data_IF_885555066986
#
_entry.id   IF_885555066986
#
_cell.length_a   1.000
_cell.length_b   1.000
_cell.length_c   1.000
_cell.angle_alpha   90.00
_cell.angle_beta   90.00
_cell.angle_gamma   90.00
#
_symmetry.space_group_name_H-M   'P 1'
#
loop_
_entity.id
_entity.type
_entity.pdbx_description
1 polymer ?
#
# COMPACT_ATOMS: atom_id res chain seq x y z
N UNK A 1 73.52 19.79 -13.27
CA UNK A 1 72.25 19.03 -12.15
C UNK A 1 71.34 19.69 -12.56
N UNK A 2 70.52 18.50 -13.70
CA UNK A 2 68.87 18.75 -14.03
C UNK A 2 68.31 17.62 -13.11
N UNK A 3 67.58 19.07 -11.89
CA UNK A 3 66.61 18.13 -10.92
C UNK A 3 65.00 17.56 -11.93
N UNK A 4 65.00 16.39 -12.72
CA UNK A 4 63.90 16.10 -12.87
C UNK A 4 62.30 16.46 -12.14
N UNK A 5 61.40 16.72 -11.87
CA UNK A 5 60.40 16.94 -10.84
C UNK A 5 59.89 15.84 -11.79
N UNK A 6 59.39 15.00 -11.02
CA UNK A 6 58.54 13.75 -11.06
C UNK A 6 56.87 14.42 -10.42
N UNK A 7 55.87 14.61 -11.48
CA UNK A 7 54.27 15.48 -11.08
C UNK A 7 53.94 14.30 -11.08
N UNK A 8 53.37 13.52 -9.54
CA UNK A 8 52.86 12.42 -9.32
C UNK A 8 50.93 13.00 -9.82
N UNK A 9 50.50 12.21 -11.01
CA UNK A 9 49.29 12.85 -11.05
C UNK A 9 48.29 11.89 -9.98
N UNK A 10 47.49 12.06 -9.33
CA UNK A 10 46.64 11.59 -8.04
C UNK A 10 45.68 11.78 -9.08
N UNK A 11 44.97 10.92 -9.45
CA UNK A 11 43.79 10.19 -10.16
C UNK A 11 43.04 10.14 -8.83
N UNK A 12 42.07 11.43 -8.57
CA UNK A 12 40.87 10.78 -7.27
C UNK A 12 40.08 9.93 -8.13
N UNK A 13 40.20 9.18 -8.13
CA UNK A 13 38.70 7.91 -7.92
C UNK A 13 37.59 8.41 -7.03
N UNK A 14 36.39 9.49 -7.95
CA UNK A 14 35.13 9.63 -6.70
C UNK A 14 34.42 8.31 -7.19
N UNK A 15 34.24 7.27 -6.22
CA UNK A 15 33.19 6.69 -6.37
C UNK A 15 32.42 6.88 -5.86
N UNK A 16 31.29 7.09 -7.27
CA UNK A 16 29.85 7.64 -7.15
C UNK A 16 28.96 6.29 -6.38
N UNK A 17 29.13 6.43 -5.17
CA UNK A 17 27.68 5.79 -4.52
C UNK A 17 26.53 5.75 -4.84
N UNK A 18 26.30 5.05 -5.99
CA UNK A 18 24.42 5.10 -6.05
C UNK A 18 23.80 4.71 -5.50
N UNK A 19 23.40 5.43 -4.40
CA UNK A 19 22.22 5.25 -3.54
C UNK A 19 21.11 4.95 -4.35
N UNK A 20 20.44 3.53 -4.27
CA UNK A 20 19.83 3.08 -4.77
C UNK A 20 18.28 3.35 -3.81
N UNK A 21 17.76 4.59 -4.20
CA UNK A 21 16.53 4.68 -3.36
C UNK A 21 15.68 3.30 -3.57
N UNK A 22 15.64 2.32 -2.79
CA UNK A 22 14.68 1.34 -3.15
C UNK A 22 13.37 2.59 -3.20
N UNK A 23 12.74 2.57 -4.24
CA UNK A 23 11.62 2.87 -4.01
C UNK A 23 10.36 2.23 -4.27
N UNK A 24 10.14 2.19 -2.67
CA UNK A 24 9.04 1.25 -2.52
C UNK A 24 8.28 1.36 -3.31
N UNK A 25 8.03 0.37 -4.14
CA UNK A 25 7.24 0.15 -5.89
C UNK A 25 5.61 0.56 -4.75
N UNK A 26 5.06 1.67 -5.29
CA UNK A 26 3.83 1.85 -5.28
C UNK A 26 3.08 0.89 -6.22
N UNK A 27 2.57 -0.05 -4.90
CA UNK A 27 1.78 -1.22 -5.69
C UNK A 27 0.78 -0.59 -6.48
N UNK A 28 1.24 -0.49 -7.88
CA UNK A 28 0.06 -0.29 -8.86
C UNK A 28 -0.86 -1.42 -9.19
N UNK A 29 -2.32 -0.78 -9.61
CA UNK A 29 -3.21 -1.78 -9.71
C UNK A 29 -2.92 -3.08 -11.03
N UNK A 30 -1.59 -2.93 -11.24
CA UNK A 30 -1.33 -4.22 -11.88
C UNK A 30 -0.78 -5.15 -11.27
N UNK A 31 -1.00 -5.09 -10.00
CA UNK A 31 -0.15 -5.80 -9.15
C UNK A 31 -1.35 -7.05 -8.72
N UNK A 32 -2.53 -6.28 -8.87
CA UNK A 32 -3.94 -6.69 -8.73
C UNK A 32 -4.85 -7.72 -9.10
N UNK A 33 -5.36 -8.87 -9.39
CA UNK A 33 -5.81 -9.50 -10.16
C UNK A 33 -7.03 -9.04 -10.47
N UNK A 34 -7.35 -8.10 -11.77
CA UNK A 34 -8.29 -7.33 -11.81
C UNK A 34 -9.63 -8.09 -12.13
N UNK A 35 -9.28 -9.26 -13.44
CA UNK A 35 -10.03 -9.98 -13.43
C UNK A 35 -10.86 -10.51 -13.00
N UNK A 36 -10.96 -11.00 -11.63
CA UNK A 36 -11.17 -11.93 -10.60
C UNK A 36 -11.67 -10.66 -9.41
N UNK A 37 -12.76 -10.07 -9.50
CA UNK A 37 -12.75 -9.42 -7.98
C UNK A 37 -13.67 -10.41 -7.06
N UNK A 38 -13.30 -10.08 -5.50
CA UNK A 38 -13.45 -10.90 -4.94
C UNK A 38 -14.23 -9.68 -3.69
N UNK A 39 -15.37 -10.07 -3.29
CA UNK A 39 -15.97 -9.39 -1.96
C UNK A 39 -15.35 -10.20 -0.64
N UNK A 40 -15.26 -9.26 0.49
CA UNK A 40 -14.68 -10.10 1.89
C UNK A 40 -15.63 -9.37 2.91
N UNK A 41 -16.51 -9.84 3.23
CA UNK A 41 -17.49 -9.37 4.34
C UNK A 41 -16.39 -9.60 5.64
N UNK A 42 -16.58 -8.71 6.44
CA UNK A 42 -15.77 -9.61 8.04
C UNK A 42 -15.70 -8.35 9.03
N UNK A 43 -14.56 -8.55 9.88
CA UNK A 43 -14.62 -7.13 11.22
C UNK A 43 -12.93 -6.73 11.11
N UNK A 44 -12.69 -5.45 10.76
CA UNK A 44 -11.59 -4.50 11.32
C UNK A 44 -11.20 -5.17 12.36
N UNK A 45 -9.93 -5.76 12.81
CA UNK A 45 -9.17 -6.02 13.89
C UNK A 45 -7.90 -5.58 13.83
N UNK A 46 -7.64 -3.89 12.69
CA UNK A 46 -6.65 -2.98 12.66
C UNK A 46 -6.45 -2.60 12.11
N UNK A 47 -6.46 -0.93 11.86
CA UNK A 47 -6.60 0.17 11.07
C UNK A 47 -5.36 1.22 11.18
N UNK A 48 -5.14 2.08 9.78
CA UNK A 48 -3.94 2.85 9.74
C UNK A 48 -4.52 3.48 8.80
N UNK A 49 -4.89 5.06 8.89
CA UNK A 49 -5.38 6.07 8.39
C UNK A 49 -4.71 7.18 8.12
N UNK A 50 -3.76 6.55 6.83
CA UNK A 50 -2.24 7.48 6.99
C UNK A 50 -1.83 7.29 5.17
N UNK A 51 -1.11 8.56 4.71
CA UNK A 51 -0.20 8.03 3.47
C UNK A 51 0.48 7.37 3.17
N UNK A 52 1.28 6.57 2.28
CA UNK A 52 0.55 7.17 1.02
C UNK A 52 -0.95 6.31 0.94
N UNK A 53 -1.52 5.43 1.80
CA UNK A 53 -2.85 4.73 1.58
C UNK A 53 -3.30 4.32 3.13
N UNK A 54 -4.74 4.29 3.13
CA UNK A 54 -5.03 3.92 4.70
C UNK A 54 -5.14 2.42 4.18
N UNK A 55 -5.05 1.39 5.44
CA UNK A 55 -4.73 0.24 5.15
C UNK A 55 -5.91 -0.26 6.62
N UNK A 56 -6.52 -1.58 6.34
CA UNK A 56 -6.73 -2.22 7.64
C UNK A 56 -6.67 -3.73 7.53
N UNK A 57 -6.69 -4.54 8.46
CA UNK A 57 -6.78 -5.81 8.89
C UNK A 57 -7.74 -6.18 8.68
N UNK A 58 -8.87 -6.75 8.00
CA UNK A 58 -9.92 -7.47 7.78
C UNK A 58 -9.90 -9.20 8.35
N UNK A 59 -10.96 -9.07 9.31
CA UNK A 59 -10.84 -10.61 9.83
C UNK A 59 -12.45 -11.24 8.83
N UNK A 60 -12.15 -11.90 7.89
CA UNK A 60 -13.35 -12.12 7.14
C UNK A 60 -14.18 -13.54 8.02
N UNK A 61 -15.87 -13.07 7.77
CA UNK A 61 -16.82 -13.73 8.85
C UNK A 61 -16.60 -15.38 8.12
N UNK A 62 -16.30 -15.75 7.14
CA UNK A 62 -16.60 -17.21 6.22
C UNK A 62 -15.24 -18.09 6.92
N UNK A 63 -14.40 -17.77 7.76
CA UNK A 63 -13.44 -18.63 7.96
C UNK A 63 -12.17 -18.28 8.81
N UNK A 64 -12.20 -17.15 9.13
CA UNK A 64 -11.11 -16.16 10.48
C UNK A 64 -9.88 -15.99 9.13
N UNK A 65 -9.74 -15.94 8.12
CA UNK A 65 -8.98 -15.38 7.17
C UNK A 65 -8.71 -14.14 7.58
N UNK A 66 -7.45 -13.73 8.31
CA UNK A 66 -6.98 -11.91 7.96
C UNK A 66 -6.89 -11.44 6.93
N UNK A 67 -7.60 -10.51 6.20
CA UNK A 67 -6.59 -9.94 4.85
C UNK A 67 -6.15 -8.42 5.74
N UNK A 68 -4.84 -8.33 4.82
CA UNK A 68 -4.53 -7.01 4.20
C UNK A 68 -5.18 -6.08 3.38
N UNK A 69 -5.62 -5.29 3.81
CA UNK A 69 -6.76 -4.66 2.76
C UNK A 69 -5.96 -3.08 2.23
N UNK A 70 -5.61 -2.78 1.18
CA UNK A 70 -4.91 -1.56 0.68
C UNK A 70 -6.23 -0.80 0.78
N UNK A 71 -6.47 0.59 1.06
CA UNK A 71 -8.06 1.27 0.68
C UNK A 71 -7.87 2.09 -0.27
N UNK A 72 -7.45 3.62 -0.04
CA UNK A 72 -7.22 4.61 -0.81
C UNK A 72 -6.14 5.63 -0.09
N UNK A 73 -5.52 6.80 -0.91
CA UNK A 73 -4.99 7.72 -0.37
C UNK A 73 -5.87 8.50 1.04
N UNK A 74 -5.35 8.88 2.22
CA UNK A 74 -6.34 10.36 2.80
C UNK A 74 -6.93 11.10 1.87
N UNK A 75 -6.34 11.79 1.32
CA UNK A 75 -7.33 13.05 0.72
C UNK A 75 -8.22 12.18 0.19
N UNK A 76 -8.57 11.06 -1.03
CA UNK A 76 -9.26 10.63 -1.44
C UNK A 76 -10.71 9.91 -0.74
N UNK A 77 -10.00 9.34 0.22
CA UNK A 77 -10.86 8.71 1.45
C UNK A 77 -11.67 9.90 2.36
N UNK A 78 -11.06 11.16 2.35
CA UNK A 78 -12.29 12.10 3.14
C UNK A 78 -12.85 12.45 2.10
N UNK A 79 -12.96 12.51 0.60
CA UNK A 79 -13.77 13.41 -0.18
C UNK A 79 -14.63 12.68 -0.44
N UNK A 80 -14.43 11.51 -0.37
CA UNK A 80 -15.64 10.14 -0.89
C UNK A 80 -16.14 9.92 0.50
N UNK A 81 -16.11 11.05 1.48
CA UNK A 81 -17.02 10.38 3.05
C UNK A 81 -16.32 8.94 3.66
N UNK A 82 -15.15 8.16 3.48
CA UNK A 82 -15.15 7.31 4.75
C UNK A 82 -14.07 8.69 5.28
N UNK A 83 -14.28 8.32 6.81
CA UNK A 83 -13.71 9.06 7.91
C UNK A 83 -12.75 7.83 8.90
N UNK A 84 -11.56 7.99 9.38
CA UNK A 84 -10.95 7.69 9.90
C UNK A 84 -11.86 6.52 11.27
N UNK A 85 -12.87 7.10 11.46
CA UNK A 85 -13.82 6.45 12.83
C UNK A 85 -14.92 5.14 11.77
N UNK A 86 -14.69 5.48 10.63
CA UNK A 86 -15.79 4.56 9.78
C UNK A 86 -15.27 3.44 9.76
N UNK A 87 -13.63 3.55 9.93
CA UNK A 87 -12.61 2.38 9.76
C UNK A 87 -12.24 1.81 11.12
N UNK A 88 -12.37 2.12 12.67
CA UNK A 88 -11.55 1.72 13.50
C UNK A 88 -11.84 0.12 13.79
N UNK A 89 -10.84 -0.39 14.66
CA UNK A 89 -11.00 -1.85 14.88
C UNK A 89 -12.31 -2.07 15.55
N UNK A 90 -12.65 -2.75 15.09
CA UNK A 90 -14.03 -3.60 16.01
C UNK A 90 -15.83 -3.31 14.86
N UNK A 91 -15.46 -2.34 13.60
CA UNK A 91 -16.19 -2.51 12.50
C UNK A 91 -16.51 -3.36 11.96
N UNK A 92 -17.57 -3.78 11.74
CA UNK A 92 -17.99 -4.58 10.56
C UNK A 92 -18.28 -3.97 8.91
N UNK A 93 -17.39 -4.31 8.02
CA UNK A 93 -17.55 -3.74 6.64
C UNK A 93 -17.43 -5.10 5.91
N UNK A 94 -17.81 -4.48 4.40
CA UNK A 94 -17.69 -5.46 3.42
C UNK A 94 -16.73 -4.50 2.06
N UNK A 95 -15.41 -5.47 1.72
CA UNK A 95 -15.00 -5.02 0.57
C UNK A 95 -15.07 -5.84 -0.51
N UNK A 96 -15.65 -4.80 -1.90
CA UNK A 96 -14.95 -5.41 -2.99
C UNK A 96 -13.78 -5.12 -3.28
N UNK A 97 -13.10 -5.57 -3.73
CA UNK A 97 -11.19 -5.84 -4.40
C UNK A 97 -10.77 -6.74 -4.87
N UNK A 98 -9.14 -6.77 -5.55
CA UNK A 98 -8.80 -7.21 -6.02
C UNK A 98 -7.36 -7.95 -4.89
N UNK A 99 -7.42 -9.36 -5.44
CA UNK A 99 -6.41 -10.40 -4.28
C UNK A 99 -5.04 -9.63 -5.47
N UNK A 100 -3.98 -9.56 -4.48
CA UNK A 100 -2.94 -9.02 -4.79
C UNK A 100 -1.95 -10.48 -5.80
N UNK A 101 -1.31 -10.40 -6.66
CA UNK A 101 -0.93 -11.36 -7.32
C UNK A 101 0.07 -12.59 -6.93
N UNK A 102 0.79 -12.04 -6.13
CA UNK A 102 1.91 -12.62 -4.92
C UNK A 102 1.61 -12.72 -3.95
N UNK A 103 0.90 -11.73 -2.94
CA UNK A 103 0.55 -12.41 -1.94
C UNK A 103 -1.09 -12.37 -1.41
N UNK A 104 -0.90 -13.97 -1.40
CA UNK A 104 -2.08 -14.26 -1.32
C UNK A 104 -3.43 -13.44 0.61
N UNK A 105 -2.96 -12.75 1.13
CA UNK A 105 -3.42 -12.48 2.21
C UNK A 105 -3.52 -10.92 1.94
N UNK A 106 -3.04 -10.27 0.70
CA UNK A 106 -3.80 -8.96 0.86
C UNK A 106 -4.09 -8.61 -0.77
N UNK A 107 -5.39 -7.58 -0.51
CA UNK A 107 -6.13 -6.94 -1.65
C UNK A 107 -6.43 -5.60 -2.12
N UNK A 108 -6.48 -4.98 -2.91
CA UNK A 108 -6.59 -3.63 -2.93
C UNK A 108 -8.21 -3.63 -3.18
N UNK A 109 -8.41 -2.58 -2.26
CA UNK A 109 -10.22 -2.10 -2.30
C UNK A 109 -10.41 -1.38 -3.27
N UNK A 110 -11.70 -1.49 -4.20
CA UNK A 110 -12.43 -1.24 -5.20
C UNK A 110 -13.56 -0.03 -4.41
N UNK A 111 -13.92 -0.71 -3.52
CA UNK A 111 -14.97 0.10 -2.60
C UNK A 111 -14.88 -0.81 -1.04
N UNK A 112 -16.07 0.39 -0.08
CA UNK A 112 -15.73 -1.00 0.97
C UNK A 112 -17.45 -0.23 1.14
N UNK A 113 -17.91 -0.90 1.78
CA UNK A 113 -19.52 -0.27 2.94
C UNK A 113 -19.51 -0.58 4.34
N UNK A 114 -20.04 0.23 4.63
CA UNK A 114 -20.04 0.96 6.03
C UNK A 114 -21.29 1.28 6.78
N UNK A 115 -21.63 0.37 7.27
CA UNK A 115 -23.03 0.74 7.81
C UNK A 115 -24.40 0.94 6.60
N UNK A 116 -24.40 -0.17 5.49
CA UNK A 116 -25.34 0.38 4.64
C UNK A 116 -24.50 1.02 3.49
N UNK A 117 -23.75 1.87 3.68
CA UNK A 117 -23.26 3.12 2.64
C UNK A 117 -21.53 2.51 1.82
N UNK A 118 -22.35 2.53 0.54
CA UNK A 118 -20.84 1.72 -0.30
C UNK A 118 -20.17 3.37 -0.67
N UNK A 119 -19.12 3.49 -0.71
CA UNK A 119 -17.93 4.45 -0.75
C UNK A 119 -16.70 3.74 -1.82
N UNK A 120 -16.74 4.57 -3.15
CA UNK A 120 -16.08 4.00 -3.99
C UNK A 120 -14.56 4.61 -3.52
N UNK A 121 -13.44 3.33 -3.69
CA UNK A 121 -12.05 4.18 -3.35
C UNK A 121 -11.15 4.13 -4.63
N UNK A 122 -11.66 3.78 -5.47
CA UNK A 122 -10.51 3.59 -7.29
C UNK A 122 -10.80 5.21 -7.75
#
# INVERSE_FOLDING_TARGET
>A
MKQKTFRAAVCSLATLVAFAATTLAHHGWSEYDEKTPLTVAGTITASSYTNPHGTIKLRATDGGKVWDVVLAPVARMQTRGLTQDMVKPGTVVSVLGYQHRKVATEMRAENITVDKKKIELR
#
